data_IF_581976298739
#
_entry.id   IF_581976298739
#
_cell.length_a   1.000
_cell.length_b   1.000
_cell.length_c   1.000
_cell.angle_alpha   90.00
_cell.angle_beta   90.00
_cell.angle_gamma   90.00
#
_symmetry.space_group_name_H-M   'P 1'
#
loop_
_entity.id
_entity.type
_entity.pdbx_description
1 polymer ?
#
# COMPACT_ATOMS: atom_id res chain seq x y z
N UNK A 1 -6.82 10.30 -11.66
CA UNK A 1 -7.53 9.08 -11.01
C UNK A 1 -6.53 7.43 -11.27
N UNK A 2 -6.31 7.13 -10.49
CA UNK A 2 -5.39 5.96 -10.46
C UNK A 2 -6.19 4.70 -9.78
N UNK A 3 -5.59 3.51 -10.39
CA UNK A 3 -6.01 2.78 -10.18
C UNK A 3 -4.88 2.10 -8.78
N UNK A 4 -5.81 2.07 -7.62
CA UNK A 4 -4.52 1.43 -6.41
C UNK A 4 -5.52 0.30 -6.23
N UNK A 5 -4.26 -0.68 -5.89
CA UNK A 5 -4.88 -2.05 -4.97
C UNK A 5 -4.09 -2.09 -3.60
N UNK A 6 -5.41 -2.12 -2.83
CA UNK A 6 -4.91 -1.99 -0.91
C UNK A 6 -4.87 -4.10 -0.39
N UNK A 7 -3.17 -4.17 -0.52
CA UNK A 7 -3.43 -5.44 0.19
C UNK A 7 -3.61 -5.39 1.51
N UNK A 8 -4.60 -5.96 2.14
CA UNK A 8 -4.57 -6.29 3.77
C UNK A 8 -5.57 -7.06 4.55
N UNK A 9 -5.34 -7.69 5.34
CA UNK A 9 -6.36 -8.77 5.87
C UNK A 9 -7.02 -8.04 7.22
N UNK A 10 -7.04 -6.52 7.35
CA UNK A 10 -7.59 -6.27 8.38
C UNK A 10 -8.83 -5.84 7.16
N UNK A 11 -9.80 -6.05 7.46
CA UNK A 11 -11.46 -5.23 6.92
C UNK A 11 -12.00 -3.94 7.27
N UNK A 12 -11.73 -3.83 8.77
CA UNK A 12 -12.05 -1.82 9.06
C UNK A 12 -10.83 -1.09 8.64
N UNK A 13 -9.93 -2.13 8.63
CA UNK A 13 -8.56 -0.64 7.53
C UNK A 13 -8.68 -0.30 6.35
N UNK A 14 -9.01 -1.77 5.45
CA UNK A 14 -9.42 -1.86 4.14
C UNK A 14 -10.40 -1.20 3.87
N UNK A 15 -11.74 -1.29 4.34
CA UNK A 15 -12.73 0.10 3.80
C UNK A 15 -12.07 1.17 4.22
N UNK A 16 -11.47 1.64 5.62
CA UNK A 16 -11.15 2.62 5.45
C UNK A 16 -10.00 3.41 4.45
N UNK A 17 -9.38 2.99 3.93
CA UNK A 17 -8.37 2.78 2.53
C UNK A 17 -9.14 3.26 1.32
N UNK A 18 -10.03 2.05 1.46
CA UNK A 18 -11.09 2.37 0.32
C UNK A 18 -12.03 3.60 0.21
N UNK A 19 -12.07 4.08 1.45
CA UNK A 19 -13.38 5.33 1.93
C UNK A 19 -12.64 6.72 1.63
N UNK A 20 -11.08 6.54 1.91
CA UNK A 20 -10.38 7.48 1.54
C UNK A 20 -9.94 7.72 0.45
N UNK A 21 -9.20 7.09 -0.30
CA UNK A 21 -8.94 7.13 -1.66
C UNK A 21 -10.47 7.28 -2.83
N UNK A 22 -11.29 6.53 -2.58
CA UNK A 22 -12.47 7.04 -3.36
C UNK A 22 -12.76 8.49 -3.29
N UNK A 23 -13.09 9.05 -2.09
CA UNK A 23 -13.53 10.08 -2.10
C UNK A 23 -11.63 10.87 -2.19
N UNK A 24 -11.15 10.81 -3.00
CA UNK A 24 -10.24 11.72 -3.75
C UNK A 24 -9.89 11.35 -4.49
N UNK A 25 -10.52 10.51 -5.83
CA UNK A 25 -11.17 10.05 -7.17
C UNK A 25 -10.60 8.90 -7.41
N UNK A 26 -9.89 8.25 -6.90
CA UNK A 26 -9.46 6.89 -6.96
C UNK A 26 -10.34 5.75 -6.90
N UNK A 27 -9.55 4.70 -7.92
CA UNK A 27 -10.74 3.48 -8.23
C UNK A 27 -9.46 2.65 -7.12
N UNK A 28 -10.37 1.86 -5.71
CA UNK A 28 -9.46 0.85 -5.09
C UNK A 28 -9.82 -0.57 -5.24
N UNK A 29 -9.32 -1.47 -5.49
CA UNK A 29 -9.27 -3.15 -4.89
C UNK A 29 -8.73 -3.05 -3.66
N UNK A 30 -10.03 -4.01 -2.76
CA UNK A 30 -9.11 -4.69 -2.13
C UNK A 30 -8.67 -6.15 -2.27
N UNK A 31 -7.56 -6.74 -1.82
CA UNK A 31 -7.17 -7.90 -1.78
C UNK A 31 -6.56 -7.83 -0.76
N UNK A 32 -6.84 -10.01 -0.43
CA UNK A 32 -6.46 -10.24 1.09
C UNK A 32 -4.80 -10.96 1.01
N UNK A 33 -4.74 -10.72 -0.39
CA UNK A 33 -3.48 -11.73 -0.81
C UNK A 33 -2.72 -11.53 -2.49
N UNK A 34 -1.62 -11.67 -2.55
CA UNK A 34 -0.48 -11.23 -3.67
C UNK A 34 -0.83 -11.83 -4.80
N UNK A 35 -1.77 -13.17 -4.69
CA UNK A 35 -1.85 -13.87 -5.98
C UNK A 35 -3.27 -13.73 -6.26
N UNK A 36 -4.14 -13.17 -5.98
CA UNK A 36 -6.09 -13.02 -5.75
C UNK A 36 -6.10 -11.12 -6.75
N UNK A 37 -5.17 -10.88 -6.68
CA UNK A 37 -5.24 -9.22 -6.51
C UNK A 37 -4.89 -9.04 -8.36
N UNK A 38 -6.33 -8.45 -8.67
CA UNK A 38 -5.98 -7.44 -10.64
C UNK A 38 -4.78 -6.88 -10.46
N UNK A 39 -3.46 -7.40 -11.32
CA UNK A 39 -2.34 -6.48 -11.12
C UNK A 39 -2.29 -5.95 -12.38
N UNK A 40 -3.05 -6.30 -13.10
CA UNK A 40 -3.01 -5.70 -14.50
C UNK A 40 -3.92 -4.54 -14.81
N UNK A 41 -3.12 -3.46 -14.15
CA UNK A 41 -3.72 -1.97 -14.52
C UNK A 41 -3.58 -1.12 -13.56
N UNK A 42 -3.09 -1.72 -12.50
CA UNK A 42 -2.29 -1.45 -11.61
C UNK A 42 -1.94 -0.17 -10.96
N UNK A 43 -1.64 1.06 -10.53
CA UNK A 43 -1.09 2.15 -10.74
C UNK A 43 -0.08 2.55 -9.32
N UNK A 44 -0.81 1.94 -8.41
CA UNK A 44 -0.44 2.34 -7.20
C UNK A 44 -0.68 1.02 -6.19
N UNK A 45 0.29 0.75 -5.29
CA UNK A 45 0.16 -0.79 -4.29
C UNK A 45 0.19 -0.26 -2.89
N UNK A 46 -1.17 -0.05 -2.35
CA UNK A 46 -0.90 -0.18 -0.73
C UNK A 46 -0.83 -1.23 0.14
N UNK A 47 0.07 -1.26 1.04
CA UNK A 47 0.19 -2.56 1.05
C UNK A 47 0.74 -2.89 2.88
N UNK A 48 -0.27 -4.00 3.30
CA UNK A 48 0.51 -4.67 4.59
C UNK A 48 2.02 -5.36 4.62
N UNK A 49 2.72 -4.60 5.21
CA UNK A 49 4.17 -5.07 5.22
C UNK A 49 4.22 -6.38 6.03
N UNK A 50 3.16 -6.75 7.40
CA UNK A 50 3.66 -7.55 8.38
C UNK A 50 2.29 -9.04 6.94
N UNK A 51 1.86 -8.56 6.40
CA UNK A 51 0.96 -9.95 5.26
C UNK A 51 1.74 -10.35 4.34
N UNK A 52 2.41 -9.34 3.71
CA UNK A 52 2.98 -9.14 2.02
C UNK A 52 4.88 -9.04 2.24
N UNK A 53 4.79 -10.08 1.15
CA UNK A 53 6.67 -9.87 1.01
C UNK A 53 7.29 -8.57 0.40
N UNK A 54 7.72 -7.65 0.78
CA UNK A 54 8.64 -6.19 0.06
C UNK A 54 8.76 -7.01 -1.19
N UNK A 55 9.68 -7.85 -1.11
CA UNK A 55 10.18 -8.04 -2.38
C UNK A 55 9.33 -8.41 -3.35
N UNK A 56 8.30 -9.48 -3.62
CA UNK A 56 7.27 -9.70 -4.07
C UNK A 56 6.51 -8.67 -4.96
N UNK A 57 6.05 -7.62 -3.75
CA UNK A 57 5.66 -6.13 -3.91
C UNK A 57 6.38 -5.31 -5.05
N UNK A 58 7.74 -5.47 -4.79
CA UNK A 58 8.62 -3.99 -5.82
C UNK A 58 8.54 -4.92 -6.99
N UNK A 59 9.01 -6.19 -7.07
CA UNK A 59 8.60 -6.97 -8.55
C UNK A 59 7.55 -6.65 -9.18
N UNK A 60 6.41 -6.17 -8.95
CA UNK A 60 5.65 -5.81 -9.44
C UNK A 60 5.43 -4.92 -10.35
N UNK A 61 6.43 -3.82 -10.62
CA UNK A 61 6.97 -2.66 -11.31
C UNK A 61 5.99 -1.61 -10.98
N UNK A 62 5.09 -1.11 -10.06
CA UNK A 62 4.57 -0.28 -9.61
C UNK A 62 4.85 0.58 -8.36
N UNK A 63 4.81 1.74 -8.25
CA UNK A 63 5.06 2.21 -6.91
C UNK A 63 4.35 1.80 -5.57
N UNK A 64 4.77 1.11 -4.30
CA UNK A 64 4.57 0.59 -3.38
C UNK A 64 4.47 1.56 -2.39
N UNK A 65 3.80 2.00 -1.20
CA UNK A 65 3.22 1.83 -0.12
C UNK A 65 3.32 1.32 0.39
N UNK A 66 3.73 0.83 1.67
CA UNK A 66 3.68 -0.17 2.50
C UNK A 66 3.61 0.76 3.56
N UNK A 67 3.08 -0.51 4.89
CA UNK A 67 2.53 0.29 5.94
C UNK A 67 2.90 -0.91 7.11
N UNK A 68 3.44 -0.82 8.13
CA UNK A 68 3.35 -1.83 9.65
C UNK A 68 2.77 -1.06 10.52
N UNK A 69 2.38 -2.72 11.42
CA UNK A 69 1.47 -2.06 12.65
C UNK A 69 2.65 -1.54 13.84
N UNK A 70 3.71 -2.39 13.52
CA UNK A 70 4.38 -2.79 15.00
C UNK A 70 5.94 -1.66 14.83
N UNK A 71 6.17 -0.76 15.97
CA UNK A 71 7.44 -0.44 15.52
C UNK A 71 8.47 -1.08 15.52
N UNK A 72 8.82 -1.65 14.45
CA UNK A 72 9.48 -2.54 14.19
C UNK A 72 11.04 -2.11 12.73
N UNK A 73 11.54 -2.05 14.00
CA UNK A 73 13.36 -1.57 12.35
C UNK A 73 13.36 -2.53 11.50
N UNK A 74 13.17 -3.82 11.91
CA UNK A 74 13.78 -4.38 11.03
C UNK A 74 13.14 -5.13 9.69
N UNK A 75 11.44 -4.60 9.86
CA UNK A 75 10.50 -4.95 8.88
C UNK A 75 10.85 -3.69 8.09
N UNK A 76 10.63 -2.38 9.19
CA UNK A 76 11.10 -1.03 8.05
C UNK A 76 12.62 -0.89 7.17
N UNK A 77 13.44 -1.51 7.80
CA UNK A 77 14.71 -1.98 6.92
C UNK A 77 14.75 -2.86 5.87
N UNK A 78 13.87 -4.00 6.40
CA UNK A 78 14.11 -4.91 4.90
C UNK A 78 13.23 -4.01 3.91
N UNK A 79 11.89 -3.59 4.26
CA UNK A 79 10.85 -3.23 3.36
C UNK A 79 11.97 -2.01 2.28
N UNK A 80 12.36 -0.99 2.73
CA UNK A 80 13.68 -0.04 2.47
C UNK A 80 14.57 -0.79 1.47
N UNK A 81 15.31 -2.01 2.12
CA UNK A 81 16.62 -2.17 1.21
C UNK A 81 15.82 -3.15 0.30
N UNK A 82 14.46 -3.12 0.44
CA UNK A 82 13.58 -4.03 -1.06
C UNK A 82 13.49 -3.44 -1.96
N UNK A 83 13.36 -1.87 -1.60
CA UNK A 83 13.08 -0.74 -2.61
C UNK A 83 11.44 -0.53 -2.81
N UNK A 84 11.09 -0.79 -1.90
CA UNK A 84 9.70 -0.08 -0.86
C UNK A 84 9.23 1.18 -1.42
N UNK A 85 8.96 1.67 -1.94
CA UNK A 85 9.00 3.53 -2.94
C UNK A 85 8.57 4.93 -1.01
N UNK A 86 7.73 4.14 -0.30
CA UNK A 86 7.31 4.59 0.98
C UNK A 86 6.73 3.67 2.00
N UNK A 87 7.84 3.71 2.54
CA UNK A 87 7.19 2.88 4.25
C UNK A 87 7.12 3.53 5.75
N UNK A 88 5.92 3.59 5.77
CA UNK A 88 5.39 4.16 7.03
C UNK A 88 4.47 3.79 8.31
N UNK A 89 4.58 4.00 9.02
CA UNK A 89 3.96 3.17 10.48
C UNK A 89 1.73 3.48 10.10
N UNK A 90 1.62 2.42 10.27
CA UNK A 90 0.17 2.52 10.23
C UNK A 90 -0.07 3.20 10.45
N UNK A 91 -0.46 4.10 12.13
CA UNK A 91 -1.05 5.40 12.29
C UNK A 91 -0.63 6.40 11.28
N UNK A 92 0.48 6.74 10.63
CA UNK A 92 0.85 7.67 9.91
C UNK A 92 -0.24 7.60 8.36
N UNK A 93 -0.37 6.34 7.93
CA UNK A 93 -0.86 5.95 6.48
C UNK A 93 -2.45 5.98 6.59
N UNK A 94 -2.76 5.98 7.72
CA UNK A 94 -4.60 5.66 8.09
C UNK A 94 -4.78 7.58 8.25
N UNK A 95 -3.96 8.46 9.02
CA UNK A 95 -4.13 9.74 8.89
C UNK A 95 -3.49 10.58 7.57
N UNK A 96 -2.78 10.12 6.73
CA UNK A 96 -2.12 10.93 5.63
C UNK A 96 -2.63 9.97 4.08
N UNK A 97 -3.28 9.22 4.22
CA UNK A 97 -3.27 8.28 2.87
C UNK A 97 -3.35 9.21 1.53
N UNK A 98 -4.22 10.17 1.42
CA UNK A 98 -4.41 10.66 0.21
C UNK A 98 -3.34 11.04 -0.27
N UNK A 99 -2.53 12.01 0.55
CA UNK A 99 -0.83 13.00 0.33
C UNK A 99 -0.27 12.32 -0.33
N UNK A 100 0.03 10.87 1.22
CA UNK A 100 0.98 9.78 0.34
C UNK A 100 0.92 9.06 -0.77
N UNK A 101 -0.28 8.84 -1.15
CA UNK A 101 -0.64 8.45 -2.55
C UNK A 101 -0.42 9.23 -3.83
N UNK A 102 -0.81 10.47 -3.32
CA UNK A 102 -0.60 11.72 -4.31
C UNK A 102 0.93 11.66 -4.26
N UNK A 103 1.61 11.84 -3.69
CA UNK A 103 3.06 11.89 -3.88
C UNK A 103 3.93 11.08 -4.42
N UNK A 104 3.26 9.78 -4.36
CA UNK A 104 3.67 8.79 -5.24
C UNK A 104 3.22 9.23 -6.68
N UNK A 105 2.14 9.13 -6.75
CA UNK A 105 1.90 9.30 -7.86
C UNK A 105 2.38 10.15 -9.26
N UNK A 106 2.71 11.37 -8.14
CA UNK A 106 3.28 12.25 -8.79
C UNK A 106 4.83 12.06 -9.12
N UNK A 107 5.99 11.25 -8.29
CA UNK A 107 7.11 11.19 -8.35
C UNK A 107 7.71 10.36 -9.37
#
# INVERSE_FOLDING_TARGET
MAQVVALTSDLLLGSKVEAMLSAAGHEVVLTPSLQDAPWGGAELIVADLDVANPEALVGLGVPVLGYYSHVDVETRQAAEAAGVDLVVPRSRMARELPELVDRLLKG
#
